data_IF_348810699520
#
_entry.id   IF_348810699520
#
_cell.length_a   1.000
_cell.length_b   1.000
_cell.length_c   1.000
_cell.angle_alpha   90.00
_cell.angle_beta   90.00
_cell.angle_gamma   90.00
#
_symmetry.space_group_name_H-M   'P 1'
#
loop_
_entity.id
_entity.type
_entity.pdbx_description
1 polymer ?
#
# COMPACT_ATOMS: atom_id res chain seq x y z
N UNK A 1 2.02 20.91 -15.25
CA UNK A 1 3.53 19.89 -14.98
C UNK A 1 3.27 18.98 -16.11
N UNK A 2 4.45 17.98 -16.99
CA UNK A 2 4.16 17.43 -17.93
C UNK A 2 5.08 15.97 -17.89
N UNK A 3 5.32 15.01 -18.79
CA UNK A 3 6.41 14.07 -18.79
C UNK A 3 7.39 14.22 -19.25
N UNK A 4 7.20 15.25 -20.06
CA UNK A 4 8.14 15.88 -20.92
C UNK A 4 9.31 16.61 -19.82
N UNK A 5 8.81 16.70 -18.56
CA UNK A 5 10.23 17.25 -17.96
C UNK A 5 10.88 16.57 -17.00
N UNK A 6 10.14 15.41 -16.84
CA UNK A 6 10.75 14.12 -15.81
C UNK A 6 11.59 13.15 -16.68
N UNK A 7 11.21 12.86 -17.51
CA UNK A 7 11.43 11.54 -18.60
C UNK A 7 12.85 11.68 -18.88
N UNK A 8 14.09 12.19 -18.92
CA UNK A 8 15.40 12.36 -18.37
C UNK A 8 16.19 11.98 -17.32
N UNK A 9 15.22 12.17 -16.04
CA UNK A 9 15.74 12.17 -14.80
C UNK A 9 16.17 10.53 -14.63
N UNK A 10 17.86 10.38 -14.13
CA UNK A 10 18.09 9.50 -14.29
C UNK A 10 17.03 8.59 -13.02
N UNK A 11 17.65 7.10 -13.03
CA UNK A 11 16.15 6.25 -12.51
C UNK A 11 15.94 6.61 -10.84
N UNK A 12 16.88 6.84 -10.10
CA UNK A 12 16.79 7.22 -8.53
C UNK A 12 16.16 8.50 -8.50
N UNK A 13 16.42 9.27 -9.54
CA UNK A 13 15.45 10.55 -9.41
C UNK A 13 14.06 10.57 -9.96
N UNK A 14 14.12 10.03 -10.90
CA UNK A 14 12.35 9.55 -11.33
C UNK A 14 11.89 8.58 -9.86
N UNK A 15 12.53 8.07 -9.82
CA UNK A 15 11.54 7.07 -8.58
C UNK A 15 12.21 8.33 -7.40
N UNK A 16 12.38 9.02 -6.65
CA UNK A 16 12.43 9.75 -5.60
C UNK A 16 11.18 10.97 -6.54
N UNK A 17 10.83 11.42 -7.77
CA UNK A 17 10.24 11.85 -8.23
C UNK A 17 8.48 10.94 -7.65
N UNK A 18 8.30 10.72 -8.73
CA UNK A 18 7.11 9.40 -8.98
C UNK A 18 6.67 8.41 -7.92
N UNK A 19 7.99 7.90 -7.29
CA UNK A 19 7.47 6.77 -6.36
C UNK A 19 7.69 5.31 -7.37
N UNK A 20 7.84 5.35 -8.40
CA UNK A 20 8.22 4.40 -8.91
C UNK A 20 9.68 4.09 -9.84
N UNK A 21 10.20 3.25 -10.07
CA UNK A 21 11.15 3.32 -11.66
C UNK A 21 11.01 3.35 -12.76
N UNK A 22 11.50 3.97 -13.65
CA UNK A 22 11.31 4.15 -15.03
C UNK A 22 10.46 2.84 -15.72
N UNK A 23 10.72 1.65 -15.41
CA UNK A 23 10.37 0.56 -16.08
C UNK A 23 9.00 0.07 -15.57
N UNK A 24 8.81 0.16 -14.26
CA UNK A 24 7.41 0.62 -14.09
C UNK A 24 6.55 1.36 -13.90
N UNK A 25 6.95 2.33 -14.33
CA UNK A 25 6.38 3.71 -15.28
C UNK A 25 6.00 3.43 -16.49
N UNK A 26 6.95 2.30 -17.42
CA UNK A 26 6.71 2.06 -18.80
C UNK A 26 5.74 0.94 -18.55
N UNK A 27 5.80 0.06 -17.75
CA UNK A 27 4.78 -1.12 -17.70
C UNK A 27 3.30 -0.71 -17.75
N UNK A 28 3.20 0.65 -16.78
CA UNK A 28 1.87 1.12 -16.45
C UNK A 28 1.55 2.15 -17.69
N UNK A 29 2.86 2.63 -18.25
CA UNK A 29 1.81 3.04 -20.07
C UNK A 29 1.27 1.93 -20.90
N UNK A 30 2.12 0.82 -20.68
CA UNK A 30 1.99 -0.43 -21.89
C UNK A 30 0.32 -0.73 -21.51
N UNK A 31 -0.06 -0.92 -19.80
CA UNK A 31 -1.71 -1.39 -19.49
C UNK A 31 -2.80 -0.22 -19.92
N UNK A 32 -2.43 0.95 -19.57
CA UNK A 32 -3.24 2.20 -20.14
C UNK A 32 -3.36 2.29 -21.55
N UNK A 33 -2.35 2.08 -22.78
CA UNK A 33 -2.09 1.86 -24.40
C UNK A 33 -3.08 1.03 -24.26
N UNK A 34 -2.99 0.03 -24.00
CA UNK A 34 -3.67 -1.69 -24.26
C UNK A 34 -5.32 -1.21 -24.24
N UNK A 35 -5.82 -0.62 -22.85
CA UNK A 35 -6.73 -0.71 -22.45
C UNK A 35 -7.30 0.81 -23.10
N UNK A 36 -6.91 1.47 -23.87
CA UNK A 36 -7.72 2.80 -24.52
C UNK A 36 -7.80 2.16 -26.25
N UNK A 37 -7.11 1.45 -26.69
CA UNK A 37 -7.13 0.47 -27.94
C UNK A 37 -8.40 -0.35 -27.61
N UNK A 38 -8.78 -0.64 -26.59
CA UNK A 38 -9.70 -1.85 -26.45
C UNK A 38 -11.02 -0.99 -26.31
N UNK A 39 -10.81 0.54 -26.06
CA UNK A 39 -12.26 0.93 -26.08
C UNK A 39 -12.79 1.45 -27.27
N UNK A 40 -14.69 1.02 -27.03
CA UNK A 40 -14.91 0.84 -28.41
C UNK A 40 -15.58 2.43 -28.69
N UNK A 41 -15.60 2.99 -27.69
CA UNK A 41 -15.75 4.30 -28.05
C UNK A 41 -14.97 5.57 -27.95
N UNK A 42 -15.43 6.49 -28.68
CA UNK A 42 -14.41 7.54 -28.83
C UNK A 42 -15.00 8.74 -28.49
N UNK A 43 -14.74 9.21 -27.35
CA UNK A 43 -15.01 10.39 -27.12
C UNK A 43 -14.01 11.22 -27.08
N UNK A 44 -14.22 12.96 -26.89
CA UNK A 44 -13.32 14.08 -26.39
C UNK A 44 -12.08 13.84 -26.66
N UNK A 45 -10.78 13.67 -27.10
CA UNK A 45 -9.56 13.29 -26.55
C UNK A 45 -9.12 14.03 -25.13
N UNK A 46 -8.81 13.47 -24.36
CA UNK A 46 -8.11 13.63 -23.36
C UNK A 46 -6.90 14.73 -23.42
N UNK A 47 -6.97 16.27 -22.87
CA UNK A 47 -6.12 16.81 -22.73
C UNK A 47 -4.66 16.54 -22.37
N UNK A 48 -4.52 15.52 -21.46
CA UNK A 48 -3.31 14.84 -20.81
C UNK A 48 -3.05 13.65 -21.45
N UNK A 49 -1.46 13.31 -22.06
CA UNK A 49 -1.13 12.26 -22.70
C UNK A 49 -1.36 10.76 -21.28
N UNK A 50 -0.93 9.89 -22.05
CA UNK A 50 -1.37 8.76 -21.15
C UNK A 50 0.15 8.46 -19.64
N UNK A 51 1.01 9.03 -20.37
CA UNK A 51 2.17 9.50 -19.39
C UNK A 51 1.62 10.28 -18.33
N UNK A 52 1.27 11.25 -18.38
CA UNK A 52 0.71 12.88 -17.45
C UNK A 52 -0.31 11.99 -16.94
N UNK A 53 -1.10 11.55 -17.59
CA UNK A 53 -2.49 10.96 -16.98
C UNK A 53 -1.91 9.83 -15.50
N UNK A 54 -1.11 9.04 -15.87
CA UNK A 54 -0.08 8.23 -14.79
C UNK A 54 0.87 8.90 -13.85
N UNK A 55 1.55 9.61 -14.17
CA UNK A 55 2.05 10.78 -13.67
C UNK A 55 1.26 11.30 -12.23
N UNK A 56 0.36 12.08 -12.78
CA UNK A 56 -0.45 12.78 -11.76
C UNK A 56 -1.41 11.77 -11.04
N UNK A 57 -1.61 10.47 -11.53
CA UNK A 57 -1.67 9.74 -10.25
C UNK A 57 -1.07 9.32 -9.48
N UNK A 58 -0.10 9.01 -9.97
CA UNK A 58 1.49 8.77 -8.71
C UNK A 58 1.84 10.04 -7.79
N UNK A 59 1.72 10.94 -8.10
CA UNK A 59 1.14 12.32 -7.33
C UNK A 59 0.60 12.60 -6.41
N UNK A 60 -0.78 12.28 -6.85
CA UNK A 60 -1.67 12.17 -6.09
C UNK A 60 -1.33 10.79 -4.80
N UNK A 61 -1.09 10.04 -5.19
CA UNK A 61 -0.88 8.49 -4.10
C UNK A 61 0.25 9.23 -3.13
N UNK A 62 1.05 10.01 -4.25
CA UNK A 62 2.52 10.03 -3.17
C UNK A 62 2.35 11.25 -2.20
N UNK A 63 2.19 12.43 -2.91
CA UNK A 63 1.83 13.59 -2.06
C UNK A 63 0.86 13.96 -1.24
N UNK A 64 -0.41 13.22 -1.01
CA UNK A 64 -1.58 13.26 -0.43
C UNK A 64 -2.33 14.73 -1.13
N UNK A 65 -1.95 15.26 -2.33
CA UNK A 65 -2.18 16.49 -2.97
C UNK A 65 -4.04 16.40 -3.13
N UNK A 66 -4.96 16.93 -2.77
CA UNK A 66 -6.46 17.46 -3.04
C UNK A 66 -6.58 17.34 -4.50
N UNK A 67 -7.79 16.77 -5.12
CA UNK A 67 -8.05 17.07 -6.30
C UNK A 67 -8.01 18.74 -7.02
N UNK A 68 -8.38 19.62 -5.94
CA UNK A 68 -8.06 21.12 -6.78
C UNK A 68 -6.57 21.25 -6.84
N UNK A 69 -5.63 20.67 -5.68
CA UNK A 69 -4.34 21.17 -6.36
C UNK A 69 -3.89 20.21 -7.26
N UNK A 70 -4.23 19.29 -8.01
CA UNK A 70 -3.94 18.70 -8.95
C UNK A 70 -4.07 19.21 -10.61
N UNK A 71 -5.86 20.18 -9.94
CA UNK A 71 -6.12 20.54 -11.43
C UNK A 71 -5.56 21.88 -12.13
N UNK A 72 -4.57 22.45 -10.63
CA UNK A 72 -4.36 23.74 -11.32
C UNK A 72 -3.26 23.35 -11.82
N UNK A 73 -2.51 22.42 -10.86
CA UNK A 73 -0.75 21.99 -11.14
C UNK A 73 -0.64 21.50 -12.74
N UNK A 74 -2.08 20.43 -13.26
CA UNK A 74 -1.99 19.81 -14.18
C UNK A 74 -3.31 20.92 -15.57
N UNK A 75 -3.20 22.22 -15.00
CA UNK A 75 -4.39 23.12 -15.70
C UNK A 75 -5.32 22.33 -16.42
N UNK A 76 -6.19 21.08 -15.67
CA UNK A 76 -7.73 20.55 -16.23
C UNK A 76 -8.69 20.68 -14.59
N UNK A 77 -9.35 20.50 -15.22
CA UNK A 77 -10.59 20.78 -14.39
C UNK A 77 -10.38 19.44 -13.32
N UNK A 78 -10.57 19.78 -11.82
CA UNK A 78 -11.23 19.51 -10.62
C UNK A 78 -11.33 17.84 -10.65
N UNK A 79 -12.78 17.45 -11.17
CA UNK A 79 -13.77 16.50 -11.75
C UNK A 79 -13.38 15.89 -12.54
N UNK A 80 -12.38 16.05 -13.56
CA UNK A 80 -11.30 15.52 -14.62
C UNK A 80 -9.91 14.97 -13.42
N UNK A 81 -9.86 15.48 -12.90
CA UNK A 81 -8.67 14.77 -12.72
C UNK A 81 -8.73 14.05 -11.48
N UNK A 82 -10.27 13.34 -10.81
CA UNK A 82 -10.60 12.92 -9.82
C UNK A 82 -11.00 11.39 -10.87
N UNK A 83 -11.83 11.54 -12.23
CA UNK A 83 -12.09 10.86 -13.11
C UNK A 83 -10.50 10.03 -13.81
N UNK A 84 -9.57 10.90 -14.29
CA UNK A 84 -8.59 10.32 -14.71
C UNK A 84 -8.16 9.48 -13.67
N UNK A 85 -7.81 9.56 -12.10
CA UNK A 85 -7.42 9.17 -10.92
C UNK A 85 -7.91 8.04 -10.67
N UNK A 86 -8.90 7.56 -10.31
CA UNK A 86 -9.75 6.58 -10.40
C UNK A 86 -9.99 5.42 -12.01
N UNK A 87 -9.69 6.08 -12.68
CA UNK A 87 -9.48 5.22 -14.14
C UNK A 87 -8.36 4.73 -14.12
N UNK A 88 -7.44 5.26 -14.16
CA UNK A 88 -5.91 4.75 -14.34
C UNK A 88 -5.88 3.59 -12.99
N UNK A 89 -5.85 4.13 -11.36
CA UNK A 89 -6.17 2.86 -10.64
C UNK A 89 -7.19 1.66 -10.97
N UNK A 90 -8.29 2.24 -11.38
CA UNK A 90 -8.82 0.84 -11.86
C UNK A 90 -8.47 -0.24 -13.08
N UNK A 91 -7.84 0.61 -14.06
CA UNK A 91 -7.12 -0.19 -15.25
C UNK A 91 -5.96 -0.99 -14.08
N UNK A 92 -5.04 -0.19 -13.56
CA UNK A 92 -3.81 -0.76 -12.85
C UNK A 92 -4.29 -2.28 -12.04
N UNK A 93 -5.26 -2.13 -11.33
CA UNK A 93 -5.20 -3.05 -10.50
C UNK A 93 -6.25 -4.22 -11.12
N UNK A 94 -7.07 -4.12 -12.47
CA UNK A 94 -7.57 -5.11 -13.27
C UNK A 94 -6.69 -5.49 -13.79
N UNK A 95 -5.18 -4.98 -14.21
CA UNK A 95 -4.24 -5.79 -14.81
C UNK A 95 -3.67 -7.02 -14.24
N UNK A 96 -3.81 -7.35 -13.07
CA UNK A 96 -2.60 -8.07 -12.07
C UNK A 96 -1.32 -8.08 -11.86
N UNK A 97 -1.08 -7.07 -13.28
CA UNK A 97 0.55 -6.48 -12.87
C UNK A 97 1.14 -6.18 -11.68
N UNK A 98 -0.26 -5.31 -10.90
CA UNK A 98 0.78 -4.26 -9.70
C UNK A 98 -0.20 -4.68 -8.71
N UNK A 99 -0.27 -6.07 -8.47
CA UNK A 99 -0.92 -6.70 -7.27
C UNK A 99 0.06 -7.50 -6.08
N UNK A 100 0.19 -7.12 -4.78
CA UNK A 100 0.65 -7.77 -3.68
C UNK A 100 0.54 -9.22 -4.31
N UNK A 101 1.85 -10.02 -4.06
CA UNK A 101 2.33 -11.63 -3.84
C UNK A 101 0.87 -12.00 -3.21
N UNK A 102 0.57 -11.55 -2.45
CA UNK A 102 -0.75 -12.24 -1.39
C UNK A 102 -0.20 -13.38 -0.79
N UNK A 103 -0.98 -13.94 -0.05
CA UNK A 103 -1.20 -14.51 1.78
C UNK A 103 -0.49 -15.84 1.11
N UNK A 104 -0.72 -16.34 -0.10
CA UNK A 104 -0.35 -17.70 -0.92
C UNK A 104 1.26 -17.89 -0.75
N UNK A 105 2.12 -16.94 -1.09
CA UNK A 105 3.19 -16.55 -1.47
C UNK A 105 4.32 -17.14 -0.22
N UNK A 106 3.52 -16.60 1.13
CA UNK A 106 4.03 -17.29 2.67
C UNK A 106 3.46 -17.93 3.19
N UNK A 107 2.42 -19.03 2.55
CA UNK A 107 1.83 -20.08 2.77
C UNK A 107 2.79 -21.39 2.42
N UNK A 108 3.78 -21.38 1.67
CA UNK A 108 4.54 -22.21 0.09
C UNK A 108 5.48 -22.67 0.69
N UNK A 109 5.86 -24.00 1.31
CA UNK A 109 7.26 -24.64 1.93
C UNK A 109 8.50 -24.05 0.68
N UNK A 110 8.40 -23.68 -0.50
CA UNK A 110 9.62 -23.92 -1.33
C UNK A 110 9.23 -22.20 -1.66
N UNK A 111 9.10 -21.18 -0.64
CA UNK A 111 9.40 -19.78 -1.73
C UNK A 111 10.94 -19.32 -1.28
N UNK A 112 11.22 -18.79 -1.69
CA UNK A 112 12.79 -18.05 -1.16
C UNK A 112 12.56 -17.30 -0.22
N UNK A 113 11.46 -17.03 0.74
CA UNK A 113 11.55 -16.20 1.65
C UNK A 113 11.77 -16.65 2.37
N UNK A 114 13.04 -16.40 3.71
CA UNK A 114 13.86 -16.60 4.67
C UNK A 114 12.89 -16.54 5.86
N UNK A 115 12.96 -14.55 6.19
CA UNK A 115 12.91 -13.52 6.95
C UNK A 115 11.33 -12.96 6.78
N UNK A 116 10.09 -12.71 7.23
CA UNK A 116 9.50 -11.76 7.05
C UNK A 116 9.11 -10.79 8.34
N UNK A 117 8.60 -9.68 7.84
CA UNK A 117 8.47 -8.64 9.17
C UNK A 117 6.82 -8.42 9.34
N UNK A 118 6.51 -8.55 10.12
CA UNK A 118 4.86 -7.75 10.55
C UNK A 118 4.93 -6.90 11.55
N UNK A 119 3.94 -6.02 10.92
CA UNK A 119 4.20 -4.43 11.39
C UNK A 119 2.26 -3.82 11.34
N UNK A 120 2.19 -3.03 12.15
CA UNK A 120 0.29 -2.27 12.24
C UNK A 120 0.96 -1.07 12.27
N UNK A 121 0.55 -0.51 11.13
CA UNK A 121 0.12 1.43 10.83
C UNK A 121 -0.90 1.74 11.22
N UNK A 122 -1.26 2.97 11.99
CA UNK A 122 -2.46 3.39 12.59
C UNK A 122 -3.19 4.40 11.42
N UNK A 123 -4.10 4.32 10.43
CA UNK A 123 -3.93 6.04 10.19
C UNK A 123 -5.12 6.71 10.81
N UNK A 124 -5.34 7.85 11.24
CA UNK A 124 -6.46 8.91 11.33
C UNK A 124 -7.71 9.00 10.34
N UNK A 125 -8.41 8.65 10.71
CA UNK A 125 -10.01 9.03 10.04
C UNK A 125 -10.48 9.87 10.39
N UNK A 126 -11.33 10.84 9.68
CA UNK A 126 -12.39 11.55 10.09
C UNK A 126 -13.16 10.35 10.93
N UNK A 127 -14.34 11.25 11.88
CA UNK A 127 -14.92 10.81 13.26
C UNK A 127 -15.88 10.01 12.42
N UNK A 128 -16.25 8.90 12.65
CA UNK A 128 -17.37 7.91 11.72
C UNK A 128 -18.61 7.90 12.75
N UNK A 129 -19.83 8.74 11.67
CA UNK A 129 -20.82 8.55 11.98
C UNK A 129 -21.74 7.51 13.11
N UNK A 130 -21.69 6.55 12.55
CA UNK A 130 -21.84 4.48 12.91
C UNK A 130 -20.78 4.30 13.83
N UNK A 131 -20.61 3.19 14.70
CA UNK A 131 -19.39 2.76 15.76
C UNK A 131 -18.34 3.21 16.10
N UNK A 132 -18.22 4.84 16.17
CA UNK A 132 -17.63 5.21 16.21
C UNK A 132 -16.36 4.86 17.54
N UNK A 133 -17.00 4.03 18.39
CA UNK A 133 -16.38 3.60 19.73
C UNK A 133 -15.04 2.33 19.05
N UNK A 134 -15.66 1.67 18.02
CA UNK A 134 -15.16 0.56 17.30
C UNK A 134 -13.73 0.97 16.47
N UNK A 135 -13.79 2.38 16.26
CA UNK A 135 -12.49 3.06 15.19
C UNK A 135 -11.38 3.81 16.52
N UNK A 136 -12.08 3.80 17.60
CA UNK A 136 -11.83 5.01 18.49
C UNK A 136 -10.01 4.13 19.25
N UNK A 137 -8.93 4.52 18.57
CA UNK A 137 -7.83 4.04 19.55
C UNK A 137 -7.40 5.10 20.34
N UNK A 138 -7.18 4.39 21.98
CA UNK A 138 -7.04 4.65 22.90
C UNK A 138 -5.49 5.15 22.91
N UNK A 139 -5.08 4.36 22.26
CA UNK A 139 -2.91 5.11 21.86
C UNK A 139 -3.21 6.41 21.28
N UNK A 140 -3.62 6.62 20.37
CA UNK A 140 -3.59 7.88 19.46
C UNK A 140 -4.66 8.87 20.04
N UNK A 141 -5.32 8.78 20.80
CA UNK A 141 -6.22 9.77 21.29
C UNK A 141 -7.18 9.93 20.12
N UNK A 142 -7.52 9.48 19.07
CA UNK A 142 -8.48 9.79 17.99
C UNK A 142 -8.89 8.40 17.02
N UNK A 143 -10.05 8.91 16.47
CA UNK A 143 -10.14 7.64 15.61
C UNK A 143 -9.21 7.08 13.92
N UNK A 144 -9.20 5.80 13.96
CA UNK A 144 -8.48 5.38 13.33
C UNK A 144 -8.74 4.39 12.70
N UNK A 145 -8.09 3.64 11.44
CA UNK A 145 -8.23 2.40 10.85
C UNK A 145 -6.84 1.91 10.73
N UNK A 146 -6.38 0.72 11.36
CA UNK A 146 -5.24 0.23 11.41
C UNK A 146 -4.72 -1.01 10.12
N UNK A 147 -3.76 -0.85 9.45
CA UNK A 147 -3.04 -1.43 8.64
C UNK A 147 -1.93 -2.21 8.92
N UNK A 148 -2.06 -3.95 8.74
CA UNK A 148 -1.26 -4.79 9.07
C UNK A 148 -0.60 -5.07 7.59
N UNK A 149 0.66 -4.60 7.75
CA UNK A 149 1.30 -5.16 6.66
C UNK A 149 2.88 -6.49 7.27
N UNK A 150 2.64 -7.04 6.26
CA UNK A 150 3.61 -7.97 6.23
C UNK A 150 5.03 -8.08 4.62
N UNK A 151 6.30 -7.82 5.18
CA UNK A 151 7.30 -7.81 3.84
C UNK A 151 7.89 -8.57 4.00
N UNK A 152 9.18 -8.62 3.31
CA UNK A 152 10.24 -9.26 3.80
C UNK A 152 11.12 -8.58 3.96
N UNK A 153 11.87 -9.19 4.99
CA UNK A 153 12.90 -8.35 5.81
C UNK A 153 14.02 -7.73 4.50
N UNK A 154 14.48 -8.34 3.88
CA UNK A 154 15.86 -8.72 2.85
C UNK A 154 15.02 -7.03 1.90
N UNK A 155 14.33 -7.11 1.72
CA UNK A 155 13.70 -5.99 0.12
C UNK A 155 12.91 -5.02 0.76
N UNK A 156 12.62 -5.24 2.21
CA UNK A 156 11.06 -4.18 2.35
C UNK A 156 10.37 -4.70 1.36
N UNK A 157 9.82 -5.53 0.14
CA UNK A 157 8.80 -5.83 -0.37
C UNK A 157 7.66 -6.44 0.18
N UNK A 158 6.34 -5.99 0.44
CA UNK A 158 5.29 -5.68 1.04
C UNK A 158 4.42 -6.94 0.03
N UNK A 159 4.25 -7.71 0.87
CA UNK A 159 3.46 -9.76 0.21
C UNK A 159 2.41 -9.39 0.53
N UNK A 160 1.33 -8.83 1.69
CA UNK A 160 0.00 -8.32 2.01
C UNK A 160 -0.07 -7.92 2.81
N UNK A 161 -1.71 -7.18 3.06
CA UNK A 161 -1.74 -6.61 3.94
C UNK A 161 -3.12 -7.12 4.46
N UNK A 162 -3.45 -6.75 5.83
CA UNK A 162 -4.89 -6.77 6.44
C UNK A 162 -5.18 -5.29 6.95
N UNK A 163 -6.70 -4.60 7.16
CA UNK A 163 -7.27 -3.69 7.92
C UNK A 163 -7.82 -3.97 9.00
N UNK A 164 -8.20 -3.30 9.89
CA UNK A 164 -8.95 -3.36 10.82
C UNK A 164 -9.77 -2.27 11.47
N UNK A 165 -10.04 -1.72 12.47
CA UNK A 165 -10.89 -0.95 13.33
C UNK A 165 -9.67 -0.66 13.85
N UNK A 166 -9.60 0.50 14.51
CA UNK A 166 -8.34 1.15 15.54
C UNK A 166 -8.08 0.52 16.44
N UNK A 167 -9.38 0.47 17.41
CA UNK A 167 -9.82 -0.14 18.67
C UNK A 167 -8.97 -1.64 19.04
N UNK A 168 -8.87 -2.72 17.98
CA UNK A 168 -8.71 -3.70 17.32
C UNK A 168 -7.16 -3.79 18.48
N UNK A 169 -6.87 -4.69 18.84
CA UNK A 169 -5.39 -5.33 19.54
C UNK A 169 -4.70 -5.63 18.51
N UNK A 170 -3.20 -5.44 17.53
CA UNK A 170 -2.47 -5.74 16.58
C UNK A 170 -2.50 -7.34 16.15
N UNK A 171 -2.63 -7.96 17.97
CA UNK A 171 -2.30 -9.41 17.78
C UNK A 171 -3.49 -10.04 16.97
N UNK A 172 -4.66 -9.36 17.86
CA UNK A 172 -6.27 -9.62 17.32
C UNK A 172 -6.49 -9.41 15.81
N UNK A 173 -5.67 -8.07 14.75
CA UNK A 173 -5.82 -8.16 14.23
C UNK A 173 -4.85 -9.26 13.29
N UNK A 174 -3.48 -9.83 13.90
CA UNK A 174 -3.15 -10.55 12.98
C UNK A 174 -3.75 -11.99 13.14
N UNK A 175 -4.86 -12.18 14.30
CA UNK A 175 -5.50 -13.56 14.17
C UNK A 175 -6.69 -13.90 13.23
N UNK A 176 -7.19 -12.19 13.15
CA UNK A 176 -8.52 -12.45 12.70
C UNK A 176 -8.21 -11.97 10.96
N UNK A 177 -6.67 -11.55 10.46
CA UNK A 177 -6.41 -11.72 9.18
C UNK A 177 -6.11 -12.96 8.18
N UNK A 178 -5.96 -14.18 9.09
CA UNK A 178 -5.46 -15.63 8.80
C UNK A 178 -4.58 -15.70 8.01
N UNK A 179 -3.35 -14.97 8.37
CA UNK A 179 -1.95 -15.13 7.62
C UNK A 179 -1.33 -16.15 7.92
N UNK A 180 -1.55 -17.61 7.01
CA UNK A 180 -0.34 -19.12 7.76
C UNK A 180 0.57 -18.46 7.03
N UNK A 181 1.21 -18.50 7.75
CA UNK A 181 3.70 -18.47 7.43
C UNK A 181 3.66 -19.98 7.51
N UNK A 182 4.59 -20.36 6.29
CA UNK A 182 5.42 -21.60 6.47
C UNK A 182 6.33 -21.92 7.37
N UNK A 183 6.38 -22.81 8.00
CA UNK A 183 7.08 -23.12 9.45
C UNK A 183 8.56 -22.42 9.17
N UNK A 184 9.04 -23.10 7.77
CA UNK A 184 10.41 -22.60 7.33
C UNK A 184 10.97 -20.87 7.07
N UNK A 185 10.27 -20.07 7.36
CA UNK A 185 9.87 -18.52 7.33
C UNK A 185 9.91 -18.64 8.84
N UNK A 186 11.31 -17.55 9.12
CA UNK A 186 10.83 -16.45 10.74
C UNK A 186 9.99 -15.30 10.38
N UNK A 187 9.41 -15.50 11.14
CA UNK A 187 8.26 -13.88 11.60
C UNK A 187 9.08 -13.17 12.32
N UNK A 188 9.69 -12.42 12.37
CA UNK A 188 9.66 -10.45 13.23
C UNK A 188 8.82 -9.59 13.13
N UNK A 189 8.28 -9.95 14.29
CA UNK A 189 6.64 -8.91 14.99
C UNK A 189 7.43 -7.74 15.98
N UNK A 190 6.52 -6.96 16.10
CA UNK A 190 6.50 -5.71 17.35
C UNK A 190 6.23 -6.66 18.96
N UNK A 191 6.38 -5.82 19.84
CA UNK A 191 5.51 -6.30 20.90
C UNK A 191 4.33 -6.53 21.28
N UNK A 192 3.66 -5.52 20.35
CA UNK A 192 1.71 -5.81 20.32
C UNK A 192 1.88 -6.78 19.79
N UNK A 193 2.13 -7.86 19.45
CA UNK A 193 2.04 -9.35 18.88
C UNK A 193 2.34 -10.38 20.29
N UNK A 194 2.15 -10.10 21.06
CA UNK A 194 2.58 -11.34 22.18
C UNK A 194 2.02 -12.28 22.12
N UNK A 195 2.01 -13.44 21.87
CA UNK A 195 1.67 -14.45 21.98
C UNK A 195 1.37 -15.32 20.45
N UNK A 196 2.00 -14.51 19.52
CA UNK A 196 2.20 -14.95 18.04
C UNK A 196 2.83 -16.67 17.84
N UNK A 197 3.68 -16.58 18.53
CA UNK A 197 4.58 -18.02 18.73
C UNK A 197 4.16 -18.74 18.91
N UNK A 198 2.91 -19.35 19.55
CA UNK A 198 1.57 -20.29 19.51
C UNK A 198 0.90 -20.23 18.25
N UNK A 199 0.74 -19.83 17.22
CA UNK A 199 0.37 -19.80 16.41
C UNK A 199 1.71 -20.13 14.78
N UNK A 200 2.65 -19.14 15.19
CA UNK A 200 3.62 -19.76 14.22
C UNK A 200 5.35 -19.36 15.01
N UNK A 201 5.37 -20.89 15.18
CA UNK A 201 6.78 -21.32 16.02
C UNK A 201 8.16 -20.31 15.83
N UNK A 202 8.56 -20.24 14.77
CA UNK A 202 9.36 -19.83 14.33
C UNK A 202 8.83 -18.22 13.78
N UNK A 203 8.91 -17.69 15.12
CA UNK A 203 8.09 -16.04 15.14
C UNK A 203 9.36 -15.55 16.51
N UNK A 204 9.96 -14.43 16.08
CA UNK A 204 10.72 -13.47 17.20
C UNK A 204 9.97 -12.24 17.34
N UNK A 205 9.88 -11.62 18.79
CA UNK A 205 9.46 -10.50 19.21
C UNK A 205 10.34 -10.18 19.73
N UNK A 206 10.42 -8.48 20.15
CA UNK A 206 11.56 -7.73 21.42
C UNK A 206 11.00 -8.44 22.92
N UNK A 207 12.02 -8.80 23.74
CA UNK A 207 11.70 -9.13 25.30
C UNK A 207 10.92 -8.21 25.98
N UNK A 208 9.85 -8.55 26.65
CA UNK A 208 9.23 -7.44 27.49
C UNK A 208 9.68 -7.65 28.92
N UNK A 209 10.73 -6.53 29.51
CA UNK A 209 10.87 -6.58 30.88
C UNK A 209 9.65 -6.26 31.50
N UNK A 210 9.69 -7.84 32.43
CA UNK A 210 8.74 -7.50 33.99
C UNK A 210 9.01 -6.54 34.96
N UNK A 211 7.76 -6.28 35.40
CA UNK A 211 7.88 -4.55 36.08
C UNK A 211 8.82 -5.12 37.00
N UNK A 212 9.58 -6.49 37.69
CA UNK A 212 10.03 -6.49 38.86
C UNK A 212 11.19 -7.72 38.45
N UNK A 213 12.45 -7.27 37.26
CA UNK A 213 13.19 -8.18 36.45
C UNK A 213 14.54 -7.23 36.42
N UNK A 214 15.38 -7.57 36.99
CA UNK A 214 16.94 -6.88 36.55
C UNK A 214 17.47 -7.23 35.16
N UNK A 215 18.14 -6.48 34.24
CA UNK A 215 18.68 -7.21 33.20
C UNK A 215 19.43 -7.90 33.01
#
# INVERSE_FOLDING_TARGET
MTYEKVKNLNPEEFKRFCGVYPETFKDMVKVLAVEKVLQKKSGRPSKLSLEDQILMTLEYLREYRTYFHLAINWEINETTALRITRRVEGILMKSGLFNLPGKKTVQQANSDLEVVVVDVAEHEIERPQKKQKDYYSGKQGYHTIKSQVLATQKTGMIICTAHGKGRIHDFNLWKNSQIGIDKSIECLADKGYQGIQKQHENSRIPYKKKKNQEL
#
